data_IF_808601831432
#
_entry.id   IF_808601831432
#
_cell.length_a   1.000
_cell.length_b   1.000
_cell.length_c   1.000
_cell.angle_alpha   90.00
_cell.angle_beta   90.00
_cell.angle_gamma   90.00
#
_symmetry.space_group_name_H-M   'P 1'
#
loop_
_entity.id
_entity.type
_entity.pdbx_description
1 polymer ?
#
# COMPACT_ATOMS: atom_id res chain seq x y z
N UNK A 1 1.74 12.92 -1.21
CA UNK A 1 1.65 13.36 0.48
C UNK A 1 1.34 12.14 1.39
N UNK A 2 2.51 12.24 2.33
CA UNK A 2 1.86 11.42 3.42
C UNK A 2 1.21 11.99 4.41
N UNK A 3 -0.31 11.39 4.65
CA UNK A 3 -1.34 11.65 6.19
C UNK A 3 -1.79 11.08 7.22
N UNK A 4 -1.89 11.30 8.11
CA UNK A 4 -2.94 10.32 8.91
C UNK A 4 -4.23 9.96 8.31
N UNK A 5 -4.88 8.82 8.19
CA UNK A 5 -5.96 8.74 7.63
C UNK A 5 -7.35 9.52 8.05
N UNK A 6 -7.05 9.91 8.97
CA UNK A 6 -8.37 10.95 9.60
C UNK A 6 -8.26 12.45 8.77
N UNK A 7 -7.04 12.68 8.53
CA UNK A 7 -7.18 14.00 7.84
C UNK A 7 -7.07 14.19 5.96
N UNK A 8 -6.84 12.91 5.63
CA UNK A 8 -6.52 12.31 4.15
C UNK A 8 -7.51 12.84 3.76
N UNK A 9 -8.75 13.62 3.49
CA UNK A 9 -10.06 14.38 2.68
C UNK A 9 -9.65 15.79 2.86
N UNK A 10 -9.21 16.19 4.50
CA UNK A 10 -9.34 17.79 4.58
C UNK A 10 -7.69 17.82 3.54
N UNK A 11 -6.40 16.89 3.41
CA UNK A 11 -5.41 17.34 2.97
C UNK A 11 -6.26 17.71 0.99
N UNK A 12 -6.67 16.54 1.03
CA UNK A 12 -6.86 16.34 -0.69
C UNK A 12 -7.73 17.74 -0.92
N UNK A 13 -8.46 17.89 -0.15
CA UNK A 13 -9.67 18.94 -0.52
C UNK A 13 -8.22 20.66 -0.72
N UNK A 14 -7.68 20.63 0.50
CA UNK A 14 -6.66 21.76 0.09
C UNK A 14 -5.78 21.57 -0.75
N UNK A 15 -5.22 20.95 -1.91
CA UNK A 15 -4.56 20.25 -2.43
C UNK A 15 -5.24 20.79 -3.91
N UNK A 16 -6.05 20.25 -4.09
CA UNK A 16 -7.09 20.55 -4.97
C UNK A 16 -7.47 22.33 -5.20
N UNK A 17 -8.17 22.43 -3.91
CA UNK A 17 -8.62 23.70 -3.91
C UNK A 17 -7.07 24.76 -4.30
N UNK A 18 -5.65 24.65 -4.19
CA UNK A 18 -4.70 25.18 -4.88
C UNK A 18 -4.57 24.45 -5.92
N UNK A 19 -5.31 24.27 -7.01
CA UNK A 19 -4.91 23.97 -8.41
C UNK A 19 -4.33 22.71 -8.42
N UNK A 20 -3.49 21.45 -7.07
CA UNK A 20 -2.72 20.76 -7.17
C UNK A 20 -3.41 19.44 -7.25
N UNK A 21 -4.13 19.11 -8.55
CA UNK A 21 -4.57 17.57 -8.31
C UNK A 21 -3.78 16.39 -8.66
N UNK A 22 -4.17 15.83 -7.60
CA UNK A 22 -3.52 14.34 -7.19
C UNK A 22 -3.58 13.52 -8.10
N UNK A 23 -2.91 12.86 -8.40
CA UNK A 23 -2.84 11.48 -9.92
C UNK A 23 -3.21 10.59 -8.97
N UNK A 24 -3.07 10.22 -7.91
CA UNK A 24 -4.01 9.49 -7.13
C UNK A 24 -4.07 9.42 -5.48
N UNK A 25 -4.91 9.32 -4.63
CA UNK A 25 -5.14 9.88 -3.61
C UNK A 25 -6.07 8.78 -3.11
N UNK A 26 -5.79 8.38 -2.39
CA UNK A 26 -6.48 6.27 -1.71
C UNK A 26 -5.84 6.50 0.07
N UNK A 27 -7.13 6.10 0.56
CA UNK A 27 -6.18 5.63 2.02
C UNK A 27 -5.96 3.99 2.12
N UNK A 28 -4.68 4.27 2.50
CA UNK A 28 -3.76 2.40 2.29
C UNK A 28 -3.22 2.37 3.54
N UNK A 29 -2.98 1.60 3.99
CA UNK A 29 -2.01 0.76 4.70
C UNK A 29 -0.59 0.55 4.42
N UNK A 30 0.26 1.58 5.37
CA UNK A 30 1.86 1.43 4.63
C UNK A 30 2.67 0.81 6.57
N UNK A 31 3.30 0.12 6.22
CA UNK A 31 4.45 -0.13 7.57
C UNK A 31 5.37 0.47 7.53
N UNK A 32 5.68 0.79 8.65
CA UNK A 32 6.48 1.76 9.33
C UNK A 32 8.32 1.50 8.83
N UNK A 33 8.44 -0.28 8.99
CA UNK A 33 9.31 -1.10 8.77
C UNK A 33 9.20 -2.12 7.80
N UNK A 34 10.48 -2.11 7.08
CA UNK A 34 10.47 -3.53 6.18
C UNK A 34 11.55 -4.51 6.25
N UNK A 35 10.85 -5.08 5.79
CA UNK A 35 11.52 -7.00 6.33
C UNK A 35 12.58 -7.64 4.94
N UNK A 36 13.49 -6.94 4.48
CA UNK A 36 14.10 -7.98 3.30
C UNK A 36 13.91 -9.36 3.07
N UNK A 37 13.14 -10.29 2.49
CA UNK A 37 12.80 -11.43 1.77
C UNK A 37 13.96 -11.68 0.67
N UNK A 38 14.26 -12.98 0.86
CA UNK A 38 15.48 -13.37 -0.23
C UNK A 38 15.18 -14.64 -0.64
N UNK A 39 15.90 -15.59 -1.51
CA UNK A 39 15.44 -16.86 -2.27
C UNK A 39 14.58 -17.58 -1.89
N UNK A 40 13.93 -18.59 -1.09
CA UNK A 40 12.91 -19.56 -0.88
C UNK A 40 12.10 -18.66 -0.27
N UNK A 41 12.53 -17.69 0.94
CA UNK A 41 11.62 -17.27 1.44
C UNK A 41 10.60 -16.33 1.02
N UNK A 42 11.35 -15.36 -0.16
CA UNK A 42 10.88 -14.45 -0.84
C UNK A 42 9.89 -14.96 -2.13
N UNK A 43 10.37 -15.96 -2.48
CA UNK A 43 9.11 -16.84 -3.22
C UNK A 43 8.03 -17.38 -2.54
N UNK A 44 8.38 -17.76 -1.62
CA UNK A 44 7.22 -18.41 -0.43
C UNK A 44 6.12 -17.04 -0.09
N UNK A 45 6.56 -16.27 -0.03
CA UNK A 45 5.85 -14.77 0.47
C UNK A 45 5.29 -14.26 -0.82
N UNK A 46 5.56 -14.70 -2.00
CA UNK A 46 4.87 -13.83 -3.21
C UNK A 46 3.91 -14.90 -3.52
N UNK A 47 3.63 -16.11 -3.74
CA UNK A 47 2.92 -17.27 -3.99
C UNK A 47 1.77 -16.90 -3.10
N UNK A 48 2.23 -16.54 -1.57
CA UNK A 48 1.34 -16.26 -0.67
C UNK A 48 0.02 -15.15 -1.00
N UNK A 49 1.24 -13.63 -1.24
CA UNK A 49 0.40 -12.81 -2.29
C UNK A 49 -0.47 -13.00 -3.01
N UNK A 50 -0.11 -13.90 -4.15
CA UNK A 50 -0.84 -14.53 -5.16
C UNK A 50 -2.35 -15.08 -4.70
N UNK A 51 -2.30 -15.93 -4.13
CA UNK A 51 -2.91 -16.99 -3.67
C UNK A 51 -4.00 -15.74 -2.52
N UNK A 52 -3.79 -15.23 -1.84
CA UNK A 52 -4.75 -14.17 -0.98
C UNK A 52 -5.02 -12.71 -1.89
N UNK A 53 -4.68 -12.50 -3.35
CA UNK A 53 -5.23 -11.67 -4.27
C UNK A 53 -6.10 -12.33 -5.11
N UNK A 54 -6.06 -13.68 -5.39
CA UNK A 54 -6.83 -14.52 -6.07
C UNK A 54 -8.56 -15.09 -5.55
N UNK A 55 -8.47 -14.55 -3.92
CA UNK A 55 -9.88 -14.62 -3.61
C UNK A 55 -10.78 -13.75 -3.72
N UNK A 56 -11.92 -13.83 -4.19
CA UNK A 56 -13.20 -13.00 -4.64
C UNK A 56 -13.34 -12.05 -3.40
N UNK A 57 -13.21 -12.44 -2.20
CA UNK A 57 -13.62 -11.67 -0.86
C UNK A 57 -12.48 -10.97 -0.24
N UNK A 58 -11.38 -11.34 -1.00
CA UNK A 58 -10.04 -10.09 -0.72
C UNK A 58 -10.52 -9.02 -1.33
N UNK A 59 -10.23 -7.81 -0.60
CA UNK A 59 -9.98 -6.24 -0.84
C UNK A 59 -9.00 -5.83 -1.14
N UNK A 60 -8.22 -6.10 -0.22
CA UNK A 60 -6.72 -5.54 -0.35
C UNK A 60 -5.48 -6.15 1.04
N UNK A 61 -4.40 -6.40 -0.10
CA UNK A 61 -3.49 -7.16 0.73
C UNK A 61 -2.10 -6.42 1.23
N UNK A 62 -1.47 -6.08 2.17
CA UNK A 62 -0.84 -5.18 3.07
C UNK A 62 0.40 -6.01 3.48
N UNK A 63 1.49 -5.99 3.69
CA UNK A 63 2.60 -6.36 3.83
C UNK A 63 3.71 -5.33 3.55
N UNK A 64 5.01 -6.30 4.74
CA UNK A 64 5.99 -5.28 5.00
C UNK A 64 7.28 -5.95 4.57
N UNK A 65 6.86 -7.23 3.90
CA UNK A 65 8.08 -8.04 3.03
C UNK A 65 8.72 -6.98 1.97
N UNK A 66 10.12 -6.39 1.82
CA UNK A 66 10.51 -5.88 0.56
C UNK A 66 11.33 -7.10 0.15
N UNK A 67 10.73 -7.42 -1.03
CA UNK A 67 11.33 -8.21 -1.79
C UNK A 67 11.56 -7.55 -3.21
N UNK A 68 13.18 -7.60 -3.49
CA UNK A 68 13.67 -7.24 -4.61
C UNK A 68 12.87 -7.92 -6.15
N UNK A 69 12.60 -6.99 -7.13
CA UNK A 69 12.21 -7.49 -8.37
C UNK A 69 13.05 -7.99 -9.06
#
# INVERSE_FOLDING_TARGET
VLTPYTNFEAVKKALEAAGLKPELAEVTMRADNTIELTGEDAQKMQRLLDVLEDLDDTQEVFHNAELSE
#
